data_IF_014811388833
#
_entry.id   IF_014811388833
#
_cell.length_a   1.000
_cell.length_b   1.000
_cell.length_c   1.000
_cell.angle_alpha   90.00
_cell.angle_beta   90.00
_cell.angle_gamma   90.00
#
_symmetry.space_group_name_H-M   'P 1'
#
loop_
_entity.id
_entity.type
_entity.pdbx_description
1 polymer ?
#
# COMPACT_ATOMS: atom_id res chain seq x y z
N UNK A 1 20.05 -49.92 -2.82
CA UNK A 1 19.32 -49.11 -1.61
C UNK A 1 20.33 -48.36 -0.82
N UNK A 2 20.81 -47.20 -1.26
CA UNK A 2 21.64 -45.72 -0.43
C UNK A 2 20.19 -45.10 0.46
N UNK A 3 21.04 -45.51 1.61
CA UNK A 3 20.68 -45.06 3.45
C UNK A 3 21.31 -43.43 3.50
N UNK A 4 21.30 -42.83 2.50
CA UNK A 4 21.79 -41.28 3.24
C UNK A 4 21.05 -40.51 2.61
N UNK A 5 19.65 -40.30 3.17
CA UNK A 5 19.34 -39.32 2.98
C UNK A 5 19.78 -37.70 3.15
N UNK A 6 20.11 -36.89 2.20
CA UNK A 6 20.71 -35.98 2.49
C UNK A 6 19.40 -34.67 2.76
N UNK A 7 19.19 -34.36 4.21
CA UNK A 7 18.51 -33.23 4.51
C UNK A 7 19.36 -31.60 4.59
N UNK A 8 18.33 -31.45 3.85
CA UNK A 8 18.56 -29.84 3.49
C UNK A 8 17.90 -28.66 4.41
N UNK A 9 18.46 -28.19 5.16
CA UNK A 9 18.22 -27.38 6.19
C UNK A 9 17.69 -26.04 5.25
N UNK A 10 16.26 -26.23 4.67
CA UNK A 10 15.94 -24.53 4.26
C UNK A 10 15.45 -23.93 5.20
N UNK A 11 16.37 -22.66 4.94
CA UNK A 11 15.79 -21.46 6.41
C UNK A 11 14.71 -20.53 5.29
N UNK A 12 13.70 -20.63 6.12
CA UNK A 12 12.70 -19.66 5.51
C UNK A 12 12.94 -18.16 6.09
N UNK A 13 13.34 -17.26 4.66
CA UNK A 13 13.43 -16.12 4.87
C UNK A 13 12.03 -15.17 5.08
N UNK A 14 11.74 -14.72 6.49
CA UNK A 14 10.43 -14.03 6.37
C UNK A 14 10.57 -12.83 5.87
N UNK A 15 9.30 -12.40 5.31
CA UNK A 15 9.54 -11.43 4.25
C UNK A 15 8.86 -9.98 5.02
N UNK A 16 10.07 -8.84 5.12
CA UNK A 16 9.89 -7.93 5.34
C UNK A 16 8.05 -7.34 6.03
N UNK A 17 7.86 -7.32 7.10
CA UNK A 17 6.36 -6.71 7.12
C UNK A 17 6.24 -5.41 7.09
N UNK A 18 5.75 -4.40 5.89
CA UNK A 18 6.46 -3.20 5.49
C UNK A 18 4.94 -2.33 6.37
N UNK A 19 5.43 -1.83 7.38
CA UNK A 19 4.41 -0.52 8.43
C UNK A 19 3.35 -0.10 7.11
N UNK A 20 2.15 -0.47 8.43
CA UNK A 20 0.80 -0.07 7.80
C UNK A 20 0.82 1.38 7.95
N UNK A 21 0.35 2.67 6.63
CA UNK A 21 0.47 3.74 7.14
C UNK A 21 -0.23 4.01 7.97
N UNK A 22 0.25 5.09 8.98
CA UNK A 22 -0.06 5.60 10.35
C UNK A 22 -1.15 6.38 9.99
N UNK A 23 -1.85 6.95 9.24
CA UNK A 23 -2.91 7.50 8.33
C UNK A 23 -3.76 6.57 8.22
N UNK A 24 -4.11 5.63 8.36
CA UNK A 24 -5.42 4.57 7.80
C UNK A 24 -5.89 4.27 9.11
N UNK A 25 -7.29 3.96 8.83
CA UNK A 25 -8.43 3.43 10.07
C UNK A 25 -7.86 2.38 10.66
N UNK A 26 -8.53 2.22 11.79
CA UNK A 26 -8.46 0.86 12.58
C UNK A 26 -9.19 -0.10 11.87
N UNK A 27 -8.73 -1.06 11.01
CA UNK A 27 -9.25 -2.09 10.01
C UNK A 27 -10.15 -3.42 11.23
N UNK A 28 -9.27 -3.10 12.19
CA UNK A 28 -10.58 -3.92 13.42
C UNK A 28 -10.03 -5.82 12.65
N UNK A 29 -9.17 -6.05 12.29
CA UNK A 29 -8.88 -7.39 11.97
C UNK A 29 -9.26 -7.71 10.75
N UNK A 30 -10.10 -6.61 9.73
CA UNK A 30 -10.38 -7.06 8.92
C UNK A 30 -9.01 -7.05 7.56
N UNK A 31 -8.94 -7.43 6.57
CA UNK A 31 -7.94 -7.61 5.44
C UNK A 31 -8.20 -6.32 4.28
N UNK A 32 -9.53 -5.95 4.33
CA UNK A 32 -9.47 -5.06 3.52
C UNK A 32 -10.65 -4.33 4.03
N UNK A 33 -11.00 -2.92 3.61
CA UNK A 33 -11.49 -2.00 3.99
C UNK A 33 -11.70 -0.57 3.67
N UNK A 34 -12.59 -0.19 3.63
CA UNK A 34 -13.06 1.30 2.44
C UNK A 34 -13.92 2.24 3.43
N UNK A 35 -12.67 3.44 3.76
CA UNK A 35 -13.05 3.98 4.48
C UNK A 35 -13.55 5.32 3.93
N UNK A 36 -14.50 5.92 4.02
CA UNK A 36 -15.27 7.12 3.53
C UNK A 36 -14.68 8.31 4.04
N UNK A 37 -14.04 9.39 3.37
CA UNK A 37 -13.05 10.75 4.13
C UNK A 37 -14.03 11.62 4.31
N UNK A 38 -14.17 12.38 5.65
CA UNK A 38 -15.20 13.39 5.74
C UNK A 38 -14.56 14.77 4.54
N UNK A 39 -15.51 15.52 4.14
CA UNK A 39 -15.45 16.66 3.79
C UNK A 39 -14.37 17.93 4.65
N UNK A 40 -14.33 17.72 5.78
CA UNK A 40 -13.07 18.32 6.45
C UNK A 40 -12.00 17.32 7.29
N UNK A 41 -11.69 16.33 6.54
CA UNK A 41 -10.47 15.77 6.45
C UNK A 41 -9.77 16.82 5.36
N UNK A 42 -8.13 16.83 5.83
CA UNK A 42 -7.38 17.10 4.79
C UNK A 42 -6.93 16.27 4.11
N UNK A 43 -6.99 14.97 4.04
CA UNK A 43 -6.50 14.08 2.88
C UNK A 43 -7.46 14.51 1.91
N UNK A 44 -9.09 14.68 2.67
CA UNK A 44 -10.08 14.67 1.48
C UNK A 44 -9.94 15.96 0.50
N UNK A 45 -9.58 17.12 0.74
CA UNK A 45 -9.25 18.55 0.64
C UNK A 45 -8.02 18.02 -0.63
N UNK A 46 -7.02 17.73 0.02
CA UNK A 46 -6.10 17.27 -1.26
C UNK A 46 -6.35 16.80 -2.49
N UNK A 47 -6.88 15.39 -2.30
CA UNK A 47 -7.44 14.35 -3.28
C UNK A 47 -8.46 15.01 -4.48
N UNK A 48 -9.63 15.55 -3.46
CA UNK A 48 -10.29 16.92 -4.11
C UNK A 48 -9.71 18.02 -5.04
N UNK A 49 -8.81 18.62 -4.10
CA UNK A 49 -8.16 19.93 -5.63
C UNK A 49 -7.40 19.14 -6.17
N UNK A 50 -6.82 18.02 -6.30
CA UNK A 50 -6.18 17.00 -7.48
C UNK A 50 -7.01 17.28 -8.24
N UNK A 51 -8.25 16.27 -7.94
CA UNK A 51 -9.37 15.53 -8.85
C UNK A 51 -10.21 16.99 -9.68
N UNK A 52 -10.36 18.25 -8.74
CA UNK A 52 -10.93 19.42 -9.67
C UNK A 52 -9.71 20.30 -10.07
N UNK A 53 -8.24 20.09 -10.44
CA UNK A 53 -7.66 20.54 -11.10
C UNK A 53 -7.82 20.26 -12.67
N UNK A 54 -8.58 18.95 -12.62
CA UNK A 54 -9.20 18.79 -14.33
C UNK A 54 -10.89 18.57 -14.43
N UNK A 55 -11.16 18.47 -13.52
CA UNK A 55 -12.84 17.80 -13.38
C UNK A 55 -13.62 18.88 -12.52
N UNK A 56 -12.91 20.20 -12.53
CA UNK A 56 -13.94 21.57 -11.99
C UNK A 56 -15.53 21.35 -12.29
N UNK A 57 -16.15 21.14 -12.95
CA UNK A 57 -17.33 20.90 -13.56
C UNK A 57 -18.23 20.16 -12.44
N UNK A 58 -17.69 18.54 -12.57
CA UNK A 58 -17.92 17.62 -11.54
C UNK A 58 -18.44 18.20 -10.01
N UNK A 59 -19.25 17.72 -9.23
CA UNK A 59 -19.70 17.49 -8.05
C UNK A 59 -18.80 16.25 -7.37
N UNK A 60 -18.07 15.92 -6.61
CA UNK A 60 -17.87 14.89 -5.54
C UNK A 60 -18.57 14.62 -4.88
N UNK A 61 -19.45 13.36 -4.67
CA UNK A 61 -20.28 12.74 -3.98
C UNK A 61 -19.92 12.21 -2.51
N UNK A 62 -18.50 11.27 -3.45
CA UNK A 62 -17.82 10.91 -1.83
C UNK A 62 -16.45 10.57 -2.12
N UNK A 63 -15.29 10.56 -1.03
CA UNK A 63 -14.06 10.27 -1.48
C UNK A 63 -13.69 8.86 -0.41
N UNK A 64 -13.29 7.71 -1.41
CA UNK A 64 -13.39 6.34 -0.13
C UNK A 64 -11.41 6.18 0.00
N UNK A 65 -11.15 6.29 1.19
CA UNK A 65 -9.53 5.44 0.89
C UNK A 65 -9.98 3.92 0.89
N UNK A 66 -8.68 3.24 0.19
CA UNK A 66 -8.71 1.92 0.24
C UNK A 66 -7.26 1.53 1.26
N UNK A 67 -7.81 0.27 2.24
CA UNK A 67 -7.28 -0.08 2.84
C UNK A 67 -7.22 -1.73 2.67
N UNK A 68 -5.83 -2.08 2.05
CA UNK A 68 -5.89 -3.35 1.50
C UNK A 68 -4.34 -3.94 1.84
N UNK A 69 -4.12 -4.23 3.30
CA UNK A 69 -2.54 -4.29 3.14
C UNK A 69 -1.96 -5.71 2.58
N UNK A 70 -2.83 -6.50 1.85
CA UNK A 70 -1.97 -7.41 0.95
C UNK A 70 -1.70 -6.66 -0.19
N UNK A 71 -2.03 -5.77 -0.81
CA UNK A 71 -1.80 -4.80 -2.09
C UNK A 71 -0.90 -4.16 -1.66
N UNK A 72 -1.04 -3.26 -0.70
CA UNK A 72 0.29 -2.67 -0.01
C UNK A 72 1.19 -3.13 0.27
N UNK A 73 1.47 -4.45 1.19
CA UNK A 73 2.82 -5.24 1.10
C UNK A 73 3.59 -5.83 -0.28
N UNK A 74 2.17 -5.65 -1.26
CA UNK A 74 2.82 -6.11 -2.65
C UNK A 74 2.97 -5.22 -3.77
N UNK A 75 3.20 -4.26 -3.30
CA UNK A 75 3.27 -2.98 -4.18
C UNK A 75 4.33 -2.07 -2.88
N UNK A 76 4.69 -1.97 -2.02
CA UNK A 76 6.05 -1.78 -1.29
C UNK A 76 7.09 -2.74 -1.20
N UNK A 77 7.04 -3.71 -1.64
CA UNK A 77 8.13 -4.65 -1.96
C UNK A 77 8.35 -4.63 -3.44
N UNK A 78 7.43 -4.15 -4.72
CA UNK A 78 8.38 -4.14 -5.67
C UNK A 78 8.76 -2.53 -5.75
N UNK A 79 8.24 -1.59 -5.03
CA UNK A 79 8.98 0.03 -4.71
C UNK A 79 10.34 -0.37 -4.11
N UNK A 80 10.52 -0.91 -3.17
CA UNK A 80 11.60 -0.92 -2.58
C UNK A 80 12.62 -2.12 -3.90
N UNK A 81 12.18 -3.00 -4.59
CA UNK A 81 12.82 -3.57 -5.65
C UNK A 81 13.46 -2.47 -6.28
N UNK A 82 12.18 -1.87 -6.79
CA UNK A 82 12.48 -0.23 -7.91
C UNK A 82 13.82 0.68 -7.47
N UNK A 83 13.24 1.08 -6.00
CA UNK A 83 14.32 1.82 -5.66
C UNK A 83 15.92 1.40 -5.75
N UNK A 84 15.85 0.47 -5.44
CA UNK A 84 17.04 -0.45 -5.21
C UNK A 84 17.99 -0.55 -7.01
N UNK A 85 17.15 -1.30 -7.64
CA UNK A 85 17.36 -1.25 -9.63
C UNK A 85 18.09 0.21 -9.91
N UNK A 86 17.20 0.96 -9.90
CA UNK A 86 17.38 2.49 -10.18
C UNK A 86 18.17 3.21 -9.23
N UNK A 87 18.93 2.93 -8.20
CA UNK A 87 19.92 3.71 -7.30
C UNK A 87 19.42 5.29 -6.98
N UNK A 88 17.73 5.07 -6.80
CA UNK A 88 16.65 6.50 -6.59
C UNK A 88 15.86 6.33 -6.04
N UNK A 89 15.04 7.12 -5.50
CA UNK A 89 13.61 6.68 -4.81
C UNK A 89 12.55 7.62 -5.39
N UNK A 90 12.60 8.45 -6.78
CA UNK A 90 11.67 8.79 -7.33
C UNK A 90 10.75 8.28 -8.16
N UNK A 91 10.74 7.21 -8.14
CA UNK A 91 9.38 6.08 -8.70
C UNK A 91 8.57 5.90 -8.73
N UNK A 92 8.08 6.97 -7.72
CA UNK A 92 6.54 6.79 -7.88
C UNK A 92 5.92 8.25 -7.89
N UNK A 93 4.70 8.75 -8.05
CA UNK A 93 4.24 9.80 -9.15
C UNK A 93 2.82 9.83 -8.01
N UNK A 94 2.94 11.11 -7.26
CA UNK A 94 1.95 11.85 -6.47
C UNK A 94 0.61 12.37 -7.36
#
# INVERSE_FOLDING_TARGET
TDAKGLSLSVQRLVKSEVDIPAHWSDMKQQNFCVVELQPHDPEYNTVASKFNQTCAHFRIEKIERIQNPDLWNSYQAKKKTMDAKNGQTMNEKQ
#
